data_IF_839080622910
#
_entry.id   IF_839080622910
#
_cell.length_a   1.000
_cell.length_b   1.000
_cell.length_c   1.000
_cell.angle_alpha   90.00
_cell.angle_beta   90.00
_cell.angle_gamma   90.00
#
_symmetry.space_group_name_H-M   'P 1'
#
loop_
_entity.id
_entity.type
_entity.pdbx_description
1 polymer ?
#
# COMPACT_ATOMS: atom_id res chain seq x y z
N UNK A 1 -21.48 28.89 -73.45
CA UNK A 1 -21.55 27.83 -72.20
C UNK A 1 -20.16 28.34 -71.71
N UNK A 2 -19.81 29.38 -70.94
CA UNK A 2 -19.00 29.61 -70.58
C UNK A 2 -18.54 28.90 -69.48
N UNK A 3 -17.26 27.80 -69.54
CA UNK A 3 -16.65 26.88 -67.99
C UNK A 3 -16.29 27.46 -67.43
N UNK A 4 -16.98 27.50 -65.98
CA UNK A 4 -16.56 28.24 -64.81
C UNK A 4 -14.61 27.98 -64.85
N UNK A 5 -14.30 29.38 -64.34
CA UNK A 5 -12.66 29.24 -64.34
C UNK A 5 -12.36 28.60 -63.70
N UNK A 6 -11.72 26.94 -63.85
CA UNK A 6 -11.28 25.66 -62.79
C UNK A 6 -10.25 26.31 -61.88
N UNK A 7 -9.60 27.21 -62.18
CA UNK A 7 -8.32 27.78 -61.28
C UNK A 7 -9.41 28.42 -60.06
N UNK A 8 -10.23 29.56 -60.22
CA UNK A 8 -10.85 30.26 -59.05
C UNK A 8 -11.76 29.38 -57.97
N UNK A 9 -12.27 27.94 -58.69
CA UNK A 9 -12.83 26.84 -57.90
C UNK A 9 -11.84 26.27 -57.11
N UNK A 10 -10.93 25.60 -57.94
CA UNK A 10 -9.95 24.94 -57.05
C UNK A 10 -9.56 26.18 -55.49
N UNK A 11 -9.20 27.11 -55.88
CA UNK A 11 -8.65 28.29 -54.63
C UNK A 11 -9.56 28.46 -54.23
N UNK A 12 -10.93 28.60 -54.49
CA UNK A 12 -11.77 28.71 -52.95
C UNK A 12 -11.97 27.65 -52.51
N UNK A 13 -11.53 26.08 -53.13
CA UNK A 13 -12.18 24.92 -52.26
C UNK A 13 -10.44 25.06 -51.10
N UNK A 14 -9.48 25.28 -52.44
CA UNK A 14 -8.23 25.00 -51.47
C UNK A 14 -8.38 25.97 -50.06
N UNK A 15 -8.90 27.54 -49.96
CA UNK A 15 -8.99 28.30 -48.80
C UNK A 15 -9.84 27.83 -48.01
N UNK A 16 -11.45 27.57 -48.18
CA UNK A 16 -12.30 26.66 -47.40
C UNK A 16 -11.51 25.71 -46.39
N UNK A 17 -11.07 24.44 -46.71
CA UNK A 17 -10.39 23.51 -46.39
C UNK A 17 -9.18 23.71 -45.34
N UNK A 18 -8.18 25.34 -46.17
CA UNK A 18 -7.28 25.73 -44.73
C UNK A 18 -7.57 26.32 -43.65
N UNK A 19 -9.26 26.91 -44.00
CA UNK A 19 -10.00 27.97 -43.06
C UNK A 19 -10.63 26.90 -41.97
N UNK A 20 -11.08 25.17 -43.03
CA UNK A 20 -11.57 24.51 -41.35
C UNK A 20 -10.67 23.72 -41.12
N UNK A 21 -9.18 23.40 -41.44
CA UNK A 21 -8.36 23.46 -40.43
C UNK A 21 -7.84 23.87 -39.85
N UNK A 22 -7.44 25.57 -39.88
CA UNK A 22 -7.46 26.31 -39.15
C UNK A 22 -8.31 26.26 -37.79
N UNK A 23 -9.68 26.66 -38.14
CA UNK A 23 -10.67 26.49 -37.27
C UNK A 23 -10.79 25.37 -36.47
N UNK A 24 -9.86 23.76 -36.58
CA UNK A 24 -10.21 22.73 -35.93
C UNK A 24 -8.95 22.56 -35.03
N UNK A 25 -7.87 23.35 -35.33
CA UNK A 25 -6.70 23.52 -34.76
C UNK A 25 -6.87 24.57 -33.49
N UNK A 26 -7.78 25.64 -33.75
CA UNK A 26 -8.57 26.54 -33.09
C UNK A 26 -8.91 26.15 -31.97
N UNK A 27 -9.82 25.26 -32.37
CA UNK A 27 -10.46 24.47 -31.09
C UNK A 27 -9.67 23.34 -30.46
N UNK A 28 -9.15 22.44 -31.18
CA UNK A 28 -7.96 22.01 -30.19
C UNK A 28 -7.14 22.47 -29.58
N UNK A 29 -6.31 23.88 -29.33
CA UNK A 29 -5.77 24.90 -28.69
C UNK A 29 -6.77 25.32 -27.98
N UNK A 30 -7.86 25.94 -27.95
CA UNK A 30 -8.70 25.94 -26.97
C UNK A 30 -9.20 25.25 -25.97
N UNK A 31 -8.65 23.52 -26.09
CA UNK A 31 -9.55 22.59 -25.52
C UNK A 31 -8.14 22.10 -24.62
N UNK A 32 -6.73 22.35 -25.20
CA UNK A 32 -5.66 22.25 -24.45
C UNK A 32 -5.36 23.41 -23.35
N UNK A 33 -5.97 24.74 -23.44
CA UNK A 33 -5.77 26.17 -22.51
C UNK A 33 -6.70 25.37 -21.51
N UNK A 34 -8.36 24.77 -22.21
CA UNK A 34 -8.88 24.33 -20.95
C UNK A 34 -8.78 22.51 -20.41
N UNK A 35 -7.68 22.05 -20.32
CA UNK A 35 -6.78 21.52 -19.36
C UNK A 35 -6.31 22.23 -17.93
N UNK A 36 -7.47 22.39 -17.28
CA UNK A 36 -7.49 23.81 -16.52
C UNK A 36 -6.07 23.79 -15.63
N UNK A 37 -5.32 24.57 -15.84
CA UNK A 37 -3.98 24.62 -15.05
C UNK A 37 -4.25 24.67 -13.43
N UNK A 38 -5.56 24.80 -12.96
CA UNK A 38 -6.12 24.98 -11.77
C UNK A 38 -6.61 23.29 -11.01
N UNK A 39 -6.66 22.69 -12.29
CA UNK A 39 -6.96 20.94 -12.16
C UNK A 39 -5.63 20.02 -11.87
N UNK A 40 -4.71 20.64 -12.19
CA UNK A 40 -3.10 20.04 -12.57
C UNK A 40 -2.69 20.38 -10.99
N UNK A 41 -2.70 21.87 -10.78
CA UNK A 41 -2.51 22.22 -9.38
C UNK A 41 -3.59 21.38 -8.15
N UNK A 42 -4.02 21.26 -8.01
CA UNK A 42 -5.44 20.73 -7.26
C UNK A 42 -4.82 19.35 -7.72
N UNK A 43 -4.63 18.72 -8.33
CA UNK A 43 -4.17 17.27 -8.04
C UNK A 43 -2.81 17.17 -7.30
N UNK A 44 -2.09 18.34 -7.62
CA UNK A 44 -0.45 18.54 -7.22
C UNK A 44 -0.67 18.73 -5.35
N UNK A 45 -2.07 19.33 -5.56
CA UNK A 45 -1.79 19.83 -3.38
C UNK A 45 -2.28 18.37 -3.24
N UNK A 46 -2.90 17.64 -3.70
CA UNK A 46 -3.64 16.80 -3.26
C UNK A 46 -2.66 15.70 -3.11
N UNK A 47 -1.54 15.21 -4.25
CA UNK A 47 -1.15 14.52 -3.65
C UNK A 47 0.34 14.96 -2.83
N UNK A 48 0.47 16.11 -2.49
CA UNK A 48 1.65 16.93 -1.56
C UNK A 48 1.06 16.67 -0.17
N UNK A 49 -0.50 16.75 0.02
CA UNK A 49 -1.39 16.62 1.38
C UNK A 49 -1.26 15.08 1.53
N UNK A 50 -1.74 14.11 0.69
CA UNK A 50 -1.12 12.75 0.97
C UNK A 50 -0.07 12.95 1.36
N UNK A 51 1.06 12.64 0.58
CA UNK A 51 2.32 12.35 1.00
C UNK A 51 3.15 13.10 1.93
N UNK A 52 2.41 14.66 2.83
CA UNK A 52 2.62 15.01 4.32
C UNK A 52 1.79 13.92 5.02
N UNK A 53 0.88 13.93 5.12
CA UNK A 53 -0.19 13.41 5.74
C UNK A 53 0.48 10.98 6.21
N UNK A 54 0.98 10.86 5.17
CA UNK A 54 1.75 9.34 5.48
C UNK A 54 3.37 10.22 5.89
N UNK A 55 4.06 10.94 5.57
CA UNK A 55 4.96 11.25 6.09
C UNK A 55 4.72 11.29 7.98
N UNK A 56 3.80 12.33 8.35
CA UNK A 56 3.76 12.62 9.68
C UNK A 56 2.89 11.28 10.38
N UNK A 57 2.11 10.04 9.95
CA UNK A 57 1.87 8.82 10.24
C UNK A 57 3.33 7.98 10.43
N UNK A 58 3.73 7.89 9.06
CA UNK A 58 5.33 6.94 9.79
C UNK A 58 5.86 7.43 10.39
N UNK A 59 6.20 9.00 10.88
CA UNK A 59 7.04 9.48 11.75
C UNK A 59 6.12 9.02 13.21
N UNK A 60 5.13 9.75 13.51
CA UNK A 60 4.65 8.62 14.65
C UNK A 60 4.80 7.07 14.83
N UNK A 61 4.47 6.47 14.03
CA UNK A 61 5.15 4.72 14.16
C UNK A 61 6.13 4.71 14.56
N UNK A 62 7.25 5.13 14.05
CA UNK A 62 8.79 5.60 14.38
C UNK A 62 8.73 5.45 15.95
N UNK A 63 8.70 6.94 15.90
CA UNK A 63 8.54 7.08 17.47
C UNK A 63 7.91 6.56 18.73
N UNK A 64 6.71 5.56 18.09
CA UNK A 64 6.01 4.82 18.90
C UNK A 64 7.39 3.36 19.05
N UNK A 65 8.01 3.03 17.94
CA UNK A 65 9.17 1.85 18.20
C UNK A 65 8.63 0.89 17.10
N UNK A 66 7.65 1.13 15.86
CA UNK A 66 7.24 0.62 14.53
C UNK A 66 8.41 0.54 14.01
N UNK A 67 8.72 -0.12 13.19
CA UNK A 67 9.43 -0.60 12.25
C UNK A 67 10.69 -1.45 12.77
N UNK A 68 10.55 -1.92 14.38
CA UNK A 68 11.80 -2.94 15.08
C UNK A 68 10.97 -3.77 15.46
N UNK A 69 11.39 -5.02 15.87
CA UNK A 69 11.13 -6.16 16.85
C UNK A 69 11.75 -5.98 18.21
N UNK A 70 11.09 -5.68 19.28
CA UNK A 70 11.55 -5.56 20.43
C UNK A 70 10.94 -6.01 21.44
N UNK A 71 11.36 -6.71 22.44
CA UNK A 71 11.06 -7.61 23.50
C UNK A 71 10.36 -6.49 24.76
N UNK A 72 9.11 -7.12 25.46
CA UNK A 72 8.49 -6.64 26.08
C UNK A 72 9.11 -7.16 27.69
N UNK A 73 9.59 -7.04 28.89
CA UNK A 73 9.81 -7.28 30.00
C UNK A 73 8.58 -7.66 30.70
N UNK A 74 7.82 -6.55 30.71
CA UNK A 74 6.87 -6.37 31.74
C UNK A 74 5.12 -6.44 31.75
N UNK A 75 3.89 -6.87 31.92
CA UNK A 75 2.87 -7.28 31.35
C UNK A 75 2.56 -5.79 31.37
N UNK A 76 2.69 -5.19 32.21
CA UNK A 76 2.24 -3.64 31.93
C UNK A 76 2.13 -2.49 30.65
N UNK A 77 3.14 -2.95 30.24
CA UNK A 77 3.90 -2.57 28.89
C UNK A 77 3.03 -2.67 27.94
N UNK A 78 2.76 -3.98 28.02
CA UNK A 78 2.22 -4.75 26.76
C UNK A 78 0.74 -3.81 26.68
N UNK A 79 -0.01 -3.78 27.63
CA UNK A 79 -1.44 -2.59 27.43
C UNK A 79 -1.02 -1.47 27.51
N UNK A 80 0.46 -0.66 27.18
CA UNK A 80 0.75 0.51 26.56
C UNK A 80 0.66 0.51 25.85
N UNK A 81 1.97 -0.57 24.87
CA UNK A 81 1.88 -0.85 23.85
C UNK A 81 0.81 -0.83 22.65
N UNK A 82 -0.02 -1.85 23.31
CA UNK A 82 -1.56 -2.13 22.64
C UNK A 82 -2.63 -0.59 22.44
N UNK A 83 -2.04 0.02 23.92
CA UNK A 83 -3.26 1.57 23.52
C UNK A 83 -2.71 2.29 23.16
N UNK A 84 -1.37 2.73 22.85
CA UNK A 84 -0.47 3.63 21.53
C UNK A 84 -0.39 3.21 20.15
N UNK A 85 -0.72 1.98 19.68
CA UNK A 85 -0.63 1.47 18.35
C UNK A 85 -2.01 1.00 17.40
N UNK A 86 -2.55 1.29 16.36
CA UNK A 86 -4.15 0.31 15.97
C UNK A 86 -3.58 -1.24 15.52
N UNK A 87 -2.77 -1.62 15.63
CA UNK A 87 -2.41 -2.82 14.77
C UNK A 87 -1.13 -3.24 15.77
N UNK A 88 -1.13 -4.35 16.38
CA UNK A 88 -0.15 -5.11 16.62
C UNK A 88 -0.23 -6.38 17.08
N UNK A 89 1.32 -6.84 16.55
CA UNK A 89 1.60 -8.11 16.83
C UNK A 89 2.17 -8.88 17.42
N UNK A 90 1.55 -9.16 18.44
CA UNK A 90 2.28 -9.98 19.94
C UNK A 90 2.99 -11.75 19.67
N UNK A 91 4.01 -12.06 19.75
CA UNK A 91 4.59 -13.29 20.01
C UNK A 91 4.97 -13.35 21.38
N UNK A 92 3.81 -14.47 21.34
CA UNK A 92 4.48 -15.04 22.87
C UNK A 92 4.98 -16.61 22.92
N UNK A 93 6.51 -15.88 22.98
CA UNK A 93 7.58 -17.23 23.38
C UNK A 93 7.79 -17.64 24.78
N UNK A 94 8.73 -18.48 24.40
CA UNK A 94 9.85 -19.21 25.28
C UNK A 94 11.13 -19.69 24.30
N UNK A 95 12.33 -20.16 25.23
CA UNK A 95 13.13 -20.48 25.25
C UNK A 95 13.26 -22.03 24.20
N UNK A 96 12.90 -21.72 23.31
CA UNK A 96 13.07 -23.13 22.54
C UNK A 96 13.24 -22.52 20.92
N UNK A 97 13.40 -23.65 20.11
CA UNK A 97 13.76 -23.57 18.54
C UNK A 97 12.30 -22.92 17.23
N UNK A 98 11.13 -23.76 18.08
CA UNK A 98 10.19 -23.18 17.31
C UNK A 98 9.82 -21.26 17.25
N UNK A 99 10.11 -21.29 18.27
CA UNK A 99 9.85 -19.83 18.73
C UNK A 99 11.18 -18.72 18.32
N UNK A 100 12.60 -19.36 17.96
CA UNK A 100 13.27 -18.84 16.95
C UNK A 100 13.43 -18.95 15.01
N UNK A 101 12.36 -19.60 15.22
CA UNK A 101 12.25 -19.42 13.74
C UNK A 101 11.46 -18.45 13.52
N UNK A 102 10.28 -18.33 14.30
CA UNK A 102 9.07 -17.07 14.38
C UNK A 102 9.18 -16.00 14.73
N UNK A 103 10.87 -15.94 15.41
CA UNK A 103 11.43 -14.59 15.78
C UNK A 103 12.11 -14.11 14.40
N UNK A 104 12.74 -14.98 14.03
CA UNK A 104 13.52 -14.88 12.25
C UNK A 104 12.36 -14.13 11.51
N UNK A 105 11.07 -14.54 10.73
CA UNK A 105 10.23 -13.83 10.23
C UNK A 105 9.81 -12.79 11.03
N UNK A 106 9.58 -12.42 12.00
CA UNK A 106 9.07 -11.45 13.29
C UNK A 106 9.89 -10.21 12.42
N UNK A 107 11.07 -10.73 12.46
CA UNK A 107 12.36 -9.84 12.60
C UNK A 107 11.98 -8.78 11.26
N UNK A 108 12.22 -10.03 9.71
CA UNK A 108 12.19 -9.24 8.63
C UNK A 108 10.70 -8.43 8.72
N UNK A 109 9.31 -9.02 9.06
CA UNK A 109 8.04 -8.28 8.44
C UNK A 109 8.22 -6.45 9.44
N UNK A 110 9.05 -7.18 10.31
CA UNK A 110 8.83 -5.79 11.42
C UNK A 110 9.59 -4.55 10.47
N UNK A 111 10.47 -4.59 9.71
CA UNK A 111 10.70 -3.60 9.27
C UNK A 111 10.87 -3.41 7.65
N UNK A 112 9.62 -4.20 6.95
CA UNK A 112 8.50 -3.95 6.03
C UNK A 112 6.93 -3.26 6.12
N UNK A 113 6.72 -3.49 7.41
CA UNK A 113 5.00 -3.24 8.25
C UNK A 113 5.70 -2.03 9.03
N UNK A 114 5.87 -0.77 9.13
CA UNK A 114 6.10 0.15 9.98
C UNK A 114 4.64 0.63 10.63
N UNK A 115 3.84 0.50 9.52
CA UNK A 115 2.13 0.39 9.92
C UNK A 115 2.04 -0.34 11.00
N UNK A 116 2.94 -1.44 11.34
CA UNK A 116 2.13 -2.11 12.58
C UNK A 116 3.46 -2.84 13.50
N UNK A 117 2.94 -2.79 15.10
CA UNK A 117 3.86 -2.73 16.08
C UNK A 117 3.98 -4.21 16.21
N UNK A 118 5.46 -4.60 15.63
CA UNK A 118 5.54 -6.20 16.06
C UNK A 118 6.46 -5.94 17.56
N UNK A 119 6.38 -7.21 18.14
CA UNK A 119 6.79 -7.34 19.75
C UNK A 119 6.85 -8.80 20.02
N UNK A 120 7.63 -9.16 21.17
CA UNK A 120 7.37 -10.19 21.72
C UNK A 120 7.55 -10.50 22.76
N UNK A 121 6.90 -11.22 23.66
CA UNK A 121 6.59 -11.73 25.38
C UNK A 121 6.87 -12.76 25.61
N UNK A 122 8.15 -12.85 26.63
CA UNK A 122 8.01 -14.02 27.10
C UNK A 122 7.01 -14.91 28.04
N UNK A 123 6.27 -15.75 27.37
CA UNK A 123 4.56 -16.10 28.38
C UNK A 123 5.08 -16.93 29.76
N UNK A 124 6.40 -17.77 29.68
CA UNK A 124 6.74 -18.08 31.05
C UNK A 124 7.20 -16.87 32.48
N UNK A 125 7.80 -15.53 32.04
CA UNK A 125 7.57 -14.57 33.01
C UNK A 125 6.41 -13.76 33.02
N UNK A 126 5.47 -14.23 32.39
CA UNK A 126 4.21 -13.16 31.75
C UNK A 126 3.05 -13.92 32.01
N UNK A 127 2.91 -14.77 32.78
CA UNK A 127 1.63 -16.01 33.17
C UNK A 127 -0.03 -14.87 33.06
N UNK A 128 0.09 -13.66 33.87
CA UNK A 128 -0.95 -13.38 33.61
C UNK A 128 -1.85 -13.11 32.28
N UNK A 129 -0.78 -12.49 31.66
CA UNK A 129 -1.09 -12.01 29.77
C UNK A 129 -1.21 -13.77 29.19
N UNK A 130 -0.51 -14.31 29.57
CA UNK A 130 -0.91 -15.93 29.00
C UNK A 130 -1.75 -16.40 29.23
N UNK A 131 -2.49 -16.34 30.68
CA UNK A 131 -3.79 -16.55 30.88
C UNK A 131 -4.52 -15.80 30.43
N UNK A 132 -4.79 -14.88 30.67
CA UNK A 132 -5.70 -14.08 30.04
C UNK A 132 -6.41 -13.71 28.54
N UNK A 133 -4.50 -13.85 27.55
CA UNK A 133 -4.96 -14.31 26.90
C UNK A 133 -5.28 -15.62 26.32
N UNK A 134 -5.51 -16.45 27.22
CA UNK A 134 -5.84 -18.29 26.52
C UNK A 134 -4.01 -18.77 25.98
N UNK A 135 -2.99 -18.37 25.87
CA UNK A 135 -1.90 -18.61 25.65
C UNK A 135 -1.93 -20.17 25.99
N UNK A 136 -1.99 -20.98 25.18
CA UNK A 136 -1.75 -22.44 25.69
C UNK A 136 -0.56 -23.23 24.91
N UNK A 137 -0.27 -22.38 23.88
CA UNK A 137 0.74 -23.35 22.68
C UNK A 137 1.84 -22.36 22.36
N UNK A 138 2.43 -22.72 22.05
CA UNK A 138 3.83 -21.88 21.88
C UNK A 138 4.73 -22.25 20.72
N UNK A 139 5.22 -21.65 19.98
CA UNK A 139 4.98 -19.68 19.75
C UNK A 139 3.27 -19.81 19.27
N UNK A 140 3.01 -18.71 20.10
CA UNK A 140 1.60 -18.11 19.80
C UNK A 140 1.67 -16.62 19.40
N UNK A 141 0.97 -16.25 18.10
CA UNK A 141 1.09 -14.69 17.75
C UNK A 141 -0.67 -14.30 18.14
N UNK A 142 -0.63 -12.98 18.81
CA UNK A 142 -2.08 -12.61 18.91
C UNK A 142 -1.86 -11.22 18.18
N UNK A 143 -2.87 -11.23 17.40
CA UNK A 143 -3.42 -10.05 15.97
C UNK A 143 -3.71 -9.14 16.95
N UNK A 144 -3.99 -8.26 16.90
CA UNK A 144 -4.52 -6.76 17.72
C UNK A 144 -4.60 -5.80 16.89
N UNK A 145 -5.74 -5.11 16.92
CA UNK A 145 -6.14 -4.31 16.17
C UNK A 145 -7.20 -3.57 17.14
N UNK A 146 -6.80 -2.23 17.20
CA UNK A 146 -7.94 -1.33 18.07
C UNK A 146 -7.75 -1.52 19.28
N UNK A 147 -7.04 -2.29 19.92
CA UNK A 147 -6.88 -2.36 21.24
C UNK A 147 -7.72 -3.68 21.90
N UNK A 148 -7.91 -4.36 20.93
CA UNK A 148 -8.91 -5.87 20.71
C UNK A 148 -7.83 -7.37 19.85
N UNK A 149 -8.20 -8.03 20.54
CA UNK A 149 -7.55 -9.18 20.16
C UNK A 149 -8.51 -9.87 19.14
N UNK A 150 -7.97 -9.58 18.05
CA UNK A 150 -8.68 -10.18 16.35
C UNK A 150 -9.05 -11.56 16.14
N UNK A 151 -7.76 -11.78 16.01
CA UNK A 151 -7.22 -13.20 15.80
C UNK A 151 -5.70 -13.90 16.52
N UNK A 152 -5.76 -15.32 16.52
CA UNK A 152 -4.69 -15.83 16.70
C UNK A 152 -3.89 -16.67 15.44
N UNK A 153 -2.49 -16.37 15.44
CA UNK A 153 -1.83 -17.66 14.97
C UNK A 153 -1.07 -18.77 15.71
N UNK A 154 -1.19 -19.87 15.73
CA UNK A 154 -0.97 -20.60 17.19
C UNK A 154 -0.18 -21.82 16.14
N UNK A 155 1.06 -21.69 16.84
CA UNK A 155 2.12 -22.37 16.22
C UNK A 155 2.46 -22.51 14.65
N UNK A 156 2.76 -23.65 14.03
CA UNK A 156 2.67 -23.87 12.68
C UNK A 156 1.52 -24.22 11.70
N UNK A 157 0.74 -24.43 12.34
CA UNK A 157 -0.34 -25.26 12.12
C UNK A 157 -0.92 -24.54 10.57
N UNK A 158 -1.09 -23.19 10.64
CA UNK A 158 -1.72 -22.43 9.21
C UNK A 158 -0.62 -22.15 8.63
N UNK A 159 0.95 -22.23 8.73
CA UNK A 159 1.95 -21.80 8.03
C UNK A 159 2.57 -23.05 6.95
N UNK A 160 1.58 -24.04 7.30
CA UNK A 160 1.99 -25.41 6.62
C UNK A 160 2.63 -26.59 7.43
N UNK A 161 2.57 -26.23 8.63
CA UNK A 161 2.78 -27.66 9.74
C UNK A 161 4.30 -27.59 9.99
N UNK A 162 4.94 -27.10 9.12
CA UNK A 162 6.46 -27.19 9.07
C UNK A 162 7.34 -25.93 9.41
N UNK A 163 8.95 -25.57 10.10
CA UNK A 163 9.57 -24.80 10.39
C UNK A 163 10.35 -24.24 9.15
N UNK A 164 9.93 -24.61 7.87
CA UNK A 164 10.84 -23.90 6.63
C UNK A 164 9.75 -23.50 5.79
N UNK A 165 9.07 -22.71 6.59
CA UNK A 165 8.22 -21.32 6.05
C UNK A 165 8.38 -20.45 5.12
N UNK A 166 8.27 -20.21 4.29
CA UNK A 166 8.60 -18.60 3.56
C UNK A 166 7.87 -17.34 4.39
N UNK A 167 8.97 -16.65 4.61
CA UNK A 167 7.87 -15.29 5.41
C UNK A 167 7.06 -14.62 4.54
N UNK A 168 6.81 -14.95 3.55
CA UNK A 168 5.69 -14.78 2.55
C UNK A 168 3.94 -15.22 3.00
N UNK A 169 4.16 -16.92 3.47
CA UNK A 169 3.44 -17.60 3.86
C UNK A 169 2.79 -16.67 5.06
N UNK A 170 3.65 -16.26 6.05
CA UNK A 170 3.44 -15.46 7.57
C UNK A 170 2.71 -14.00 7.12
N UNK A 171 3.46 -13.45 6.18
CA UNK A 171 2.50 -12.19 5.93
C UNK A 171 1.45 -12.14 5.05
N UNK A 172 1.33 -13.07 4.26
CA UNK A 172 -0.20 -13.25 3.63
C UNK A 172 -1.58 -13.65 4.93
N UNK A 173 -0.92 -14.13 6.03
CA UNK A 173 -1.80 -14.81 7.42
C UNK A 173 -1.94 -13.53 7.93
N UNK A 174 -0.79 -13.06 7.55
CA UNK A 174 -1.22 -11.35 9.20
C UNK A 174 -2.03 -10.71 7.95
N UNK A 175 -1.70 -10.53 7.07
CA UNK A 175 -2.89 -9.61 6.05
C UNK A 175 -4.00 -10.19 5.52
N UNK A 176 -4.44 -11.25 5.60
CA UNK A 176 -5.85 -12.08 5.77
C UNK A 176 -6.15 -11.62 7.17
N UNK A 177 -5.70 -11.16 8.27
CA UNK A 177 -5.99 -10.57 9.27
C UNK A 177 -6.40 -9.00 9.43
N UNK A 178 -5.57 -8.32 8.67
CA UNK A 178 -5.90 -7.22 8.65
C UNK A 178 -4.90 -6.54 9.12
N UNK A 179 -3.84 -7.14 10.22
CA UNK A 179 -3.08 -6.60 10.98
C UNK A 179 -1.53 -6.31 10.26
N UNK A 180 -1.86 -6.28 8.98
CA UNK A 180 -0.51 -5.44 7.79
C UNK A 180 -1.14 -5.03 6.72
N UNK A 181 -0.55 -4.89 6.36
CA UNK A 181 -0.97 -4.12 4.49
C UNK A 181 -0.21 -4.79 3.34
N UNK A 182 -0.74 -5.71 2.19
CA UNK A 182 -0.29 -6.45 1.47
C UNK A 182 0.29 -4.96 0.79
N UNK A 183 1.41 -5.17 -0.06
CA UNK A 183 2.28 -4.44 -1.16
C UNK A 183 1.39 -3.84 -2.20
N UNK A 184 0.87 -3.15 -2.32
CA UNK A 184 0.01 -2.56 -3.72
C UNK A 184 -1.61 -1.80 -2.63
N UNK A 185 -1.58 -2.63 -1.86
CA UNK A 185 -3.05 -1.87 -0.73
C UNK A 185 -3.00 -0.68 -0.11
N UNK A 186 -1.62 -0.58 0.44
CA UNK A 186 -1.48 0.80 0.84
C UNK A 186 -2.16 2.08 0.75
N UNK A 187 -2.49 2.23 -0.54
CA UNK A 187 -2.47 3.47 -1.26
C UNK A 187 -4.17 3.14 -1.53
N UNK A 188 -4.72 2.62 -2.16
CA UNK A 188 -5.85 2.69 -2.70
C UNK A 188 -7.80 2.60 -1.84
N UNK A 189 -7.96 2.50 -0.20
CA UNK A 189 -9.02 2.75 -0.39
C UNK A 189 -9.36 4.03 0.45
N UNK A 190 -9.87 5.45 0.10
CA UNK A 190 -11.09 5.96 0.21
C UNK A 190 -12.19 4.87 -0.20
N UNK A 191 -13.14 4.52 0.63
CA UNK A 191 -14.65 3.83 0.16
C UNK A 191 -15.34 4.84 -0.19
N UNK A 192 -16.17 4.28 -1.25
CA UNK A 192 -17.46 4.63 -2.22
C UNK A 192 -17.19 5.37 -3.42
N UNK A 193 -17.03 4.48 -4.45
CA UNK A 193 -17.85 4.63 -5.39
C UNK A 193 -17.43 3.69 -6.79
N UNK A 194 -18.46 3.02 -6.98
CA UNK A 194 -18.48 2.72 -8.39
C UNK A 194 -18.09 2.89 -9.63
N UNK A 195 -16.87 2.64 -9.97
CA UNK A 195 -16.86 2.75 -11.63
C UNK A 195 -15.67 2.30 -12.18
N UNK A 196 -16.00 1.42 -13.25
CA UNK A 196 -15.01 0.28 -14.25
C UNK A 196 -14.11 0.89 -14.37
N UNK A 197 -12.74 0.14 -14.30
CA UNK A 197 -11.64 1.15 -14.82
C UNK A 197 -11.63 0.15 -16.13
N UNK A 198 -11.10 0.92 -17.85
CA UNK A 198 -10.93 0.29 -18.96
C UNK A 198 -8.77 -0.07 -18.83
N UNK A 199 -8.50 -0.92 -18.80
CA UNK A 199 -7.06 -0.84 -18.89
C UNK A 199 -6.78 -0.89 -20.38
N UNK A 200 -5.91 0.18 -20.16
CA UNK A 200 -5.23 0.65 -21.87
C UNK A 200 -3.32 0.39 -20.81
N UNK A 201 -3.32 -0.66 -21.43
CA UNK A 201 -1.57 -0.95 -21.75
C UNK A 201 -0.84 -0.09 -22.88
N UNK A 202 0.08 0.47 -22.77
CA UNK A 202 0.93 1.26 -23.39
C UNK A 202 1.93 0.11 -24.42
N UNK A 203 1.89 -0.26 -25.15
CA UNK A 203 3.24 -0.77 -26.44
C UNK A 203 4.13 0.38 -26.48
N UNK A 204 5.53 -0.02 -25.36
CA UNK A 204 6.61 0.67 -26.21
C UNK A 204 7.11 0.34 -27.63
N UNK A 205 6.90 1.33 -28.43
CA UNK A 205 7.82 0.79 -30.06
C UNK A 205 8.87 1.56 -29.85
N UNK A 206 10.26 0.04 -29.80
CA UNK A 206 11.91 1.22 -29.93
C UNK A 206 11.98 1.49 -31.18
N UNK A 207 12.02 2.88 -31.36
CA UNK A 207 12.79 3.84 -33.06
C UNK A 207 14.04 3.14 -32.46
N UNK A 208 14.44 2.74 -34.05
CA UNK A 208 15.74 1.97 -34.28
C UNK A 208 16.31 3.13 -35.16
N UNK A 209 17.78 3.59 -34.87
CA UNK A 209 18.15 4.73 -35.68
C UNK A 209 19.11 4.67 -36.43
N UNK A 210 19.08 3.88 -37.97
CA UNK A 210 19.92 3.80 -38.87
C UNK A 210 20.06 5.56 -40.03
N UNK A 211 21.37 5.80 -39.67
CA UNK A 211 21.53 6.82 -40.98
C UNK A 211 23.34 6.36 -40.76
N UNK A 212 23.46 5.71 -42.44
CA UNK A 212 24.59 5.93 -42.85
C UNK A 212 25.78 6.80 -42.17
#
# INVERSE_FOLDING_TARGET
>A
MEVPNVQEIIEKQVLTVAKAVEDKIDDEISALDRLDLDDIEALRERRLQQMKKMAEKRGRWIALGHGDYSEIHAEKDFFSVVKASDRVVCHFYRENWPCKVMDKHLSILAKQHIETRFVKINAEKSPFLAEKLKIVVLPTLALIKNAKVDDYVVGFDELGGTDDFSTEILEERLAKAQVIFLEGESSLKPSNSTAKTRSVRQSTKSYNSDSE
#
